data_IF_674411868625
#
_entry.id   IF_674411868625
#
_cell.length_a   1.000
_cell.length_b   1.000
_cell.length_c   1.000
_cell.angle_alpha   90.00
_cell.angle_beta   90.00
_cell.angle_gamma   90.00
#
_symmetry.space_group_name_H-M   'P 1'
#
loop_
_entity.id
_entity.type
_entity.pdbx_description
1 polymer ?
#
# COMPACT_ATOMS: atom_id res chain seq x y z
N UNK A 1 -4.94 4.88 -11.69
CA UNK A 1 -6.66 4.43 -11.25
C UNK A 1 -6.24 3.60 -12.31
N UNK A 2 -6.19 3.74 -13.75
CA UNK A 2 -6.29 2.37 -14.60
C UNK A 2 -6.08 1.25 -14.02
N UNK A 3 -4.51 0.93 -13.35
CA UNK A 3 -4.13 -0.32 -12.51
C UNK A 3 -5.59 -0.29 -11.98
N UNK A 4 -5.84 -0.41 -11.06
CA UNK A 4 -6.65 -0.06 -9.93
C UNK A 4 -7.85 -1.03 -10.30
N UNK A 5 -8.35 -0.59 -11.45
CA UNK A 5 -9.89 -0.72 -12.67
C UNK A 5 -9.86 -1.94 -13.00
N UNK A 6 -8.30 -2.45 -13.00
CA UNK A 6 -8.43 -3.82 -14.18
C UNK A 6 -8.21 -4.85 -12.94
N UNK A 7 -8.28 -4.52 -11.93
CA UNK A 7 -7.66 -5.85 -10.78
C UNK A 7 -8.90 -6.64 -10.67
N UNK A 8 -8.83 -8.38 -10.38
CA UNK A 8 -9.56 -9.00 -10.40
C UNK A 8 -10.43 -8.61 -9.56
N UNK A 9 -11.62 -9.27 -9.28
CA UNK A 9 -12.66 -9.29 -8.12
C UNK A 9 -12.67 -9.98 -7.02
N UNK A 10 -12.20 -8.98 -5.78
CA UNK A 10 -11.80 -9.57 -4.36
C UNK A 10 -10.24 -9.81 -4.45
N UNK A 11 -9.46 -9.00 -4.65
CA UNK A 11 -8.12 -8.81 -5.17
C UNK A 11 -7.86 -8.08 -3.62
N UNK A 12 -6.78 -8.74 -2.88
CA UNK A 12 -6.69 -7.92 -1.39
C UNK A 12 -5.31 -7.33 -2.31
N UNK A 13 -5.55 -5.93 -2.04
CA UNK A 13 -4.10 -5.19 -2.89
C UNK A 13 -4.18 -3.83 -1.33
N UNK A 14 -2.12 -3.57 -1.90
CA UNK A 14 -2.13 -2.71 -0.64
C UNK A 14 -1.57 -1.23 -1.19
N UNK A 15 -2.22 0.19 -1.19
CA UNK A 15 -1.12 1.37 -1.14
C UNK A 15 -0.34 1.68 -0.21
N UNK A 16 0.63 1.87 -0.65
CA UNK A 16 2.20 2.25 0.25
C UNK A 16 2.53 3.33 0.17
N UNK A 17 2.38 4.11 1.20
CA UNK A 17 2.51 5.46 1.30
C UNK A 17 1.19 6.06 0.61
N UNK A 18 -0.32 5.51 1.35
CA UNK A 18 -1.61 6.13 0.55
C UNK A 18 -1.74 7.31 0.74
N UNK A 19 -0.94 8.05 1.80
CA UNK A 19 -1.46 9.87 1.94
C UNK A 19 -3.31 9.98 2.00
N UNK A 20 -3.66 10.37 1.50
CA UNK A 20 -5.36 10.51 1.52
C UNK A 20 -6.03 9.39 0.93
N UNK A 21 -5.85 7.87 0.70
CA UNK A 21 -6.31 6.76 0.11
C UNK A 21 -6.87 6.95 -0.97
N UNK A 22 -6.70 7.86 -1.92
CA UNK A 22 -6.92 8.21 -3.09
C UNK A 22 -7.33 7.09 -4.25
N UNK A 23 -6.84 5.57 -3.58
CA UNK A 23 -6.70 4.58 -4.68
C UNK A 23 -7.27 3.18 -3.88
N UNK A 24 -9.02 3.20 -4.32
CA UNK A 24 -9.59 2.01 -4.08
C UNK A 24 -10.63 1.77 -4.85
N UNK A 25 -11.20 0.74 -4.75
CA UNK A 25 -12.02 -0.32 -5.18
C UNK A 25 -13.28 -0.89 -4.75
N UNK A 26 -14.48 -0.71 -4.94
CA UNK A 26 -15.50 -1.12 -3.94
C UNK A 26 -15.80 -2.57 -3.64
N UNK A 27 -14.67 -3.28 -4.84
CA UNK A 27 -15.46 -4.75 -4.72
C UNK A 27 -14.12 -5.59 -4.45
N UNK A 28 -12.74 -4.96 -3.56
CA UNK A 28 -11.54 -4.98 -3.81
C UNK A 28 -11.35 -4.87 -2.36
N UNK A 29 -10.69 -5.57 -1.52
CA UNK A 29 -9.88 -4.84 -0.44
C UNK A 29 -8.92 -4.15 -0.11
N UNK A 30 -8.92 -3.28 0.38
CA UNK A 30 -7.58 -2.47 0.32
C UNK A 30 -6.72 -2.66 1.50
N UNK A 31 -5.64 -2.91 1.71
CA UNK A 31 -4.62 -2.50 3.44
C UNK A 31 -3.60 -1.75 3.57
N UNK A 32 -3.74 -0.41 3.15
CA UNK A 32 -3.55 0.83 2.93
C UNK A 32 -2.71 0.90 3.98
N UNK A 33 -1.52 1.84 3.96
CA UNK A 33 -0.11 2.20 4.91
C UNK A 33 0.65 3.61 4.61
N UNK A 34 0.57 4.42 6.00
CA UNK A 34 1.38 5.60 5.81
C UNK A 34 2.06 5.74 6.88
N UNK A 35 2.75 6.31 6.87
CA UNK A 35 3.72 6.98 7.98
C UNK A 35 3.08 8.38 8.85
N UNK A 36 2.15 8.77 8.26
CA UNK A 36 1.65 10.09 8.92
C UNK A 36 0.38 9.49 9.17
N UNK A 37 0.78 9.57 10.87
CA UNK A 37 -0.43 9.31 11.25
C UNK A 37 -1.68 10.84 11.92
N UNK A 38 -1.53 11.82 11.87
CA UNK A 38 -2.75 12.78 11.63
C UNK A 38 -3.44 12.88 10.67
N UNK A 39 -2.70 12.68 9.41
CA UNK A 39 -3.22 12.28 8.18
C UNK A 39 -4.34 11.13 8.22
N UNK A 40 -3.48 10.15 8.54
CA UNK A 40 -4.79 8.90 8.91
C UNK A 40 -5.64 8.98 9.66
N UNK A 41 -5.59 9.45 10.55
CA UNK A 41 -6.23 9.56 11.35
C UNK A 41 -8.08 10.48 11.23
N UNK A 42 -7.57 11.20 10.28
CA UNK A 42 -9.05 11.97 9.49
C UNK A 42 -9.45 11.75 8.34
N UNK A 43 -9.20 10.54 7.65
CA UNK A 43 -9.42 10.24 7.02
C UNK A 43 -11.20 9.64 7.02
N UNK A 44 -12.42 9.41 5.95
CA UNK A 44 -13.46 9.12 5.91
C UNK A 44 -13.23 7.83 5.08
N UNK A 45 -13.24 6.76 5.42
CA UNK A 45 -12.56 4.72 4.09
C UNK A 45 -13.84 5.17 3.75
N UNK A 46 -13.95 4.22 2.62
CA UNK A 46 -14.51 3.70 1.66
C UNK A 46 -14.70 2.06 2.78
N UNK A 47 -16.03 1.13 2.87
CA UNK A 47 -16.06 0.11 3.64
C UNK A 47 -15.09 -0.89 3.20
N UNK A 48 -14.24 -1.08 2.57
CA UNK A 48 -13.25 -2.33 1.93
C UNK A 48 -11.63 -1.64 2.34
N UNK A 49 -11.60 -0.50 2.61
CA UNK A 49 -10.46 0.52 2.91
C UNK A 49 -9.63 0.06 4.17
N UNK A 50 -8.89 -0.61 4.41
CA UNK A 50 -8.55 -0.25 6.22
C UNK A 50 -6.72 -0.10 6.13
N UNK A 51 -6.47 1.14 7.16
CA UNK A 51 -5.37 1.53 7.40
C UNK A 51 -4.35 1.47 8.25
N UNK A 52 -3.20 1.11 8.37
CA UNK A 52 -1.86 0.87 8.91
C UNK A 52 -1.12 2.02 9.25
N UNK A 53 -1.06 2.23 10.22
CA UNK A 53 0.31 3.30 10.38
C UNK A 53 1.99 2.16 10.25
N UNK A 54 2.48 2.03 9.22
CA UNK A 54 3.65 1.75 9.12
C UNK A 54 4.74 2.28 8.11
N UNK A 55 6.13 1.95 7.83
CA UNK A 55 6.85 2.47 6.93
C UNK A 55 7.06 1.28 6.10
N UNK A 56 7.61 1.60 4.72
CA UNK A 56 7.94 1.01 3.57
C UNK A 56 9.22 0.23 3.81
N UNK A 57 9.45 -0.05 4.64
CA UNK A 57 10.84 -0.21 4.47
C UNK A 57 10.48 -1.93 5.64
N UNK A 58 9.51 -2.07 6.34
CA UNK A 58 8.96 -2.67 7.26
C UNK A 58 7.26 -2.61 7.71
N UNK A 59 7.20 -3.53 6.57
CA UNK A 59 5.53 -3.76 6.38
C UNK A 59 5.08 -4.83 7.13
N UNK A 60 3.31 -4.30 7.78
CA UNK A 60 3.00 -4.95 8.67
C UNK A 60 1.99 -5.93 8.34
N UNK A 61 2.49 -6.25 6.91
CA UNK A 61 2.00 -7.86 5.87
C UNK A 61 3.08 -8.86 6.18
N UNK A 62 2.16 -10.09 5.87
CA UNK A 62 2.69 -11.33 5.99
C UNK A 62 3.19 -11.48 4.72
N UNK A 63 4.47 -12.63 4.58
CA UNK A 63 5.03 -12.54 2.91
C UNK A 63 3.73 -13.29 2.51
N UNK A 64 3.67 -13.24 0.98
CA UNK A 64 3.13 -13.38 -0.09
C UNK A 64 1.53 -13.81 0.45
N UNK A 65 0.75 -12.31 0.72
CA UNK A 65 -0.43 -12.20 1.52
C UNK A 65 -0.95 -11.53 0.16
N UNK A 66 -0.66 -10.36 -0.65
CA UNK A 66 -1.16 -9.80 -0.51
C UNK A 66 -0.78 -10.07 -2.25
N UNK A 67 -2.04 -9.79 -3.22
CA UNK A 67 -2.27 -9.83 -4.78
C UNK A 67 -1.87 -8.49 -5.19
N UNK A 68 -1.72 -7.62 -5.07
CA UNK A 68 -1.29 -6.13 -5.45
C UNK A 68 -0.75 -5.33 -4.52
N UNK A 69 0.10 -4.42 -5.34
CA UNK A 69 0.68 -3.30 -4.43
C UNK A 69 0.93 -1.79 -5.47
N UNK A 70 0.84 -0.52 -4.90
CA UNK A 70 0.84 0.53 -5.26
C UNK A 70 2.16 1.31 -4.50
N UNK A 71 3.00 1.69 -5.09
CA UNK A 71 3.76 2.36 -4.66
C UNK A 71 3.68 4.18 -5.27
N UNK A 72 3.23 4.92 -5.14
CA UNK A 72 3.12 6.02 -5.94
C UNK A 72 3.94 6.94 -5.33
N UNK A 73 4.77 7.58 -5.84
CA UNK A 73 5.27 8.23 -5.44
C UNK A 73 6.07 8.83 -3.89
N UNK A 74 6.77 7.19 -3.63
CA UNK A 74 7.01 6.61 -2.20
C UNK A 74 8.75 6.89 -2.42
N UNK A 75 9.28 6.06 -3.43
CA UNK A 75 10.26 6.11 -3.21
C UNK A 75 11.48 6.82 -3.33
N UNK A 76 11.23 8.45 -3.90
CA UNK A 76 11.80 9.56 -4.03
C UNK A 76 12.11 9.81 -2.41
N UNK A 77 11.18 9.56 -1.47
CA UNK A 77 11.59 9.80 -0.15
C UNK A 77 12.70 9.48 0.78
N UNK A 78 13.11 8.32 -0.16
CA UNK A 78 14.53 7.56 0.40
C UNK A 78 15.51 8.27 -0.57
N UNK A 79 16.64 8.92 0.44
CA UNK A 79 18.12 9.26 0.42
C UNK A 79 18.53 8.51 -1.02
N UNK A 80 18.80 7.15 -0.12
CA UNK A 80 19.89 5.52 -0.76
C UNK A 80 19.26 5.21 -1.13
N UNK A 81 20.23 4.22 -2.30
CA UNK A 81 19.41 3.55 -3.27
C UNK A 81 19.39 1.87 -2.32
N UNK A 82 19.89 1.79 -1.74
CA UNK A 82 19.96 0.79 -0.64
C UNK A 82 18.89 0.67 0.16
N UNK A 83 17.84 1.99 0.43
CA UNK A 83 17.33 2.00 1.20
C UNK A 83 15.68 1.50 0.35
N UNK A 84 15.78 2.22 -0.93
CA UNK A 84 15.00 2.29 -2.17
C UNK A 84 14.80 0.62 -2.60
N UNK A 85 15.86 -0.06 -2.84
CA UNK A 85 16.40 -1.10 -2.69
C UNK A 85 15.29 -2.13 -2.05
N UNK A 86 15.78 -2.10 -0.31
CA UNK A 86 14.96 -2.47 0.40
C UNK A 86 14.07 -2.26 0.66
N UNK A 87 13.11 -0.98 0.13
CA UNK A 87 11.54 -0.73 0.54
C UNK A 87 11.05 -1.91 -0.80
N UNK A 88 12.01 -1.98 -2.17
CA UNK A 88 10.70 -2.68 -2.85
C UNK A 88 11.21 -4.27 -2.73
N UNK A 89 12.36 -4.72 -2.09
CA UNK A 89 12.47 -5.95 -1.71
C UNK A 89 10.87 -6.43 -0.73
N UNK A 90 10.61 -5.45 0.44
CA UNK A 90 9.88 -5.73 1.44
C UNK A 90 8.62 -5.31 0.59
N UNK A 91 8.26 -4.60 -0.33
CA UNK A 91 6.83 -5.26 -1.03
C UNK A 91 7.01 -6.28 -2.00
N UNK A 92 8.08 -6.60 -2.31
CA UNK A 92 7.80 -7.89 -3.04
C UNK A 92 7.89 -8.97 -2.27
N UNK A 93 8.22 -9.02 -0.65
CA UNK A 93 7.75 -10.04 0.02
C UNK A 93 6.49 -10.38 0.48
N UNK A 94 5.99 -9.35 0.98
CA UNK A 94 4.45 -9.26 0.85
C UNK A 94 3.71 -10.10 -0.51
N UNK A 95 4.29 -9.58 -1.67
CA UNK A 95 3.21 -10.11 -2.80
C UNK A 95 3.41 -11.59 -3.34
N UNK A 96 2.48 -12.21 -3.71
CA UNK A 96 1.61 -13.23 -3.97
C UNK A 96 2.49 -13.74 -4.93
N UNK A 97 3.24 -15.04 -5.46
CA UNK A 97 4.09 -15.37 -6.37
C UNK A 97 3.06 -14.99 -7.99
#
# INVERSE_FOLDING_TARGET
QKFVNQLPLGTIAVDIGCGEAKYYRSDCFFMDCDTCLEMLAQLRLPPLVDLQLADALNLPYRSNSIDAALLVSVLHHFATVDRRKRALAEVARCLRP
#
